data_IF_364034985956
#
_entry.id   IF_364034985956
#
_cell.length_a   1.000
_cell.length_b   1.000
_cell.length_c   1.000
_cell.angle_alpha   90.00
_cell.angle_beta   90.00
_cell.angle_gamma   90.00
#
_symmetry.space_group_name_H-M   'P 1'
#
loop_
_entity.id
_entity.type
_entity.pdbx_description
1 polymer ?
#
# COMPACT_ATOMS: atom_id res chain seq x y z
N UNK A 1 -24.25 4.20 -18.82
CA UNK A 1 -24.13 2.97 -18.16
C UNK A 1 -22.76 2.35 -18.75
N UNK A 2 -21.32 2.13 -18.52
CA UNK A 2 -20.58 1.48 -18.89
C UNK A 2 -20.49 0.23 -19.84
N UNK A 3 -20.00 0.55 -20.87
CA UNK A 3 -20.15 -1.38 -21.78
C UNK A 3 -19.94 -2.39 -20.79
N UNK A 4 -18.81 -2.41 -19.89
CA UNK A 4 -18.80 -3.46 -19.22
C UNK A 4 -20.09 -4.11 -18.17
N UNK A 5 -20.70 -3.19 -17.31
CA UNK A 5 -21.67 -3.27 -16.67
C UNK A 5 -22.94 -3.83 -17.76
N UNK A 6 -22.91 -3.46 -19.11
CA UNK A 6 -23.96 -4.34 -19.62
C UNK A 6 -24.01 -5.87 -20.12
N UNK A 7 -22.79 -5.79 -19.81
CA UNK A 7 -22.11 -7.44 -20.38
C UNK A 7 -22.77 -8.28 -19.51
N UNK A 8 -21.96 -7.72 -18.17
CA UNK A 8 -22.23 -8.61 -16.71
C UNK A 8 -23.64 -8.47 -16.57
N UNK A 9 -24.32 -7.43 -16.94
CA UNK A 9 -25.89 -7.86 -16.59
C UNK A 9 -26.85 -8.75 -17.75
N UNK A 10 -26.56 -8.84 -18.50
CA UNK A 10 -26.98 -10.46 -20.15
C UNK A 10 -26.59 -11.59 -19.14
N UNK A 11 -25.23 -11.69 -18.71
CA UNK A 11 -24.50 -12.70 -18.30
C UNK A 11 -25.36 -13.29 -16.58
N UNK A 12 -25.65 -12.39 -15.40
CA UNK A 12 -26.22 -12.52 -14.57
C UNK A 12 -27.93 -13.00 -15.07
N UNK A 13 -28.59 -11.97 -15.78
CA UNK A 13 -29.59 -12.06 -15.98
C UNK A 13 -30.04 -13.80 -16.66
N UNK A 14 -29.07 -14.60 -17.41
CA UNK A 14 -29.36 -16.03 -17.93
C UNK A 14 -29.08 -16.86 -16.81
N UNK A 15 -28.56 -16.48 -15.62
CA UNK A 15 -27.82 -17.61 -15.15
C UNK A 15 -28.74 -17.78 -13.56
N UNK A 16 -29.27 -16.42 -13.04
CA UNK A 16 -29.77 -16.30 -11.51
C UNK A 16 -31.38 -15.64 -12.06
N UNK A 17 -31.85 -15.44 -12.91
CA UNK A 17 -33.12 -14.77 -13.64
C UNK A 17 -32.42 -13.07 -13.38
N UNK A 18 -34.00 -12.64 -13.44
CA UNK A 18 -33.97 -11.07 -13.12
C UNK A 18 -33.45 -10.30 -12.13
N UNK A 19 -32.41 -10.24 -11.63
CA UNK A 19 -31.86 -9.28 -10.77
C UNK A 19 -31.68 -7.81 -10.74
N UNK A 20 -32.05 -7.48 -9.34
CA UNK A 20 -32.13 -6.04 -8.66
C UNK A 20 -30.73 -4.94 -9.49
N UNK A 21 -30.32 -4.11 -10.60
CA UNK A 21 -29.25 -4.01 -10.39
C UNK A 21 -29.22 -2.69 -9.65
N UNK A 22 -30.17 -2.54 -9.24
CA UNK A 22 -30.22 -1.27 -7.83
C UNK A 22 -28.82 -1.96 -6.21
N UNK A 23 -30.14 -3.09 -6.19
CA UNK A 23 -28.95 -3.86 -5.24
C UNK A 23 -27.35 -4.66 -6.25
N UNK A 24 -27.24 -5.00 -6.84
CA UNK A 24 -25.99 -5.35 -7.25
C UNK A 24 -25.04 -4.00 -7.72
N UNK A 25 -25.28 -2.53 -8.00
CA UNK A 25 -24.78 -1.85 -8.00
C UNK A 25 -24.39 -1.23 -6.40
N UNK A 26 -25.37 -1.57 -5.75
CA UNK A 26 -25.21 -1.23 -3.96
C UNK A 26 -24.25 -1.91 -3.25
N UNK A 27 -24.28 -3.52 -3.92
CA UNK A 27 -23.13 -4.36 -3.27
C UNK A 27 -21.59 -4.44 -4.16
N UNK A 28 -22.12 -4.01 -5.16
CA UNK A 28 -20.41 -3.76 -5.52
C UNK A 28 -19.93 -1.99 -5.15
N UNK A 29 -20.47 -1.06 -4.71
CA UNK A 29 -20.74 0.17 -4.58
C UNK A 29 -19.74 0.33 -2.84
N UNK A 30 -20.06 -0.74 -2.36
CA UNK A 30 -20.63 -1.03 -0.64
C UNK A 30 -19.54 -2.19 -0.34
N UNK A 31 -18.46 -2.56 -0.82
CA UNK A 31 -17.41 -3.62 -0.23
C UNK A 31 -16.00 -3.10 -1.19
N UNK A 32 -15.43 -2.17 -0.96
CA UNK A 32 -13.79 -2.52 -1.86
C UNK A 32 -13.49 -3.82 -1.09
N UNK A 33 -13.31 -4.74 -1.65
CA UNK A 33 -12.33 -6.31 -1.75
C UNK A 33 -11.35 -5.64 -1.11
N UNK A 34 -10.54 -6.01 0.01
CA UNK A 34 -9.40 -6.12 0.57
C UNK A 34 -8.45 -5.97 -0.05
N UNK A 35 -8.73 -6.54 -1.30
CA UNK A 35 -7.21 -6.16 -2.24
C UNK A 35 -7.47 -4.83 -2.86
N UNK A 36 -8.50 -4.30 -3.07
CA UNK A 36 -9.00 -3.00 -3.54
C UNK A 36 -8.09 -2.17 -2.80
N UNK A 37 -8.30 -2.39 -1.41
CA UNK A 37 -7.83 -1.42 -0.28
C UNK A 37 -6.29 -1.49 -0.87
N UNK A 38 -5.97 -3.06 -0.48
CA UNK A 38 -4.23 -2.87 -0.34
C UNK A 38 -3.97 -2.45 -2.07
N UNK A 39 -4.00 -2.87 -2.87
CA UNK A 39 -3.84 -2.10 -4.76
C UNK A 39 -4.17 -1.15 -4.23
N UNK A 40 -4.62 -0.05 -3.55
CA UNK A 40 -4.92 1.23 -3.63
C UNK A 40 -3.61 1.90 -2.95
N UNK A 41 -3.70 1.35 -1.58
CA UNK A 41 -2.37 2.21 -0.84
C UNK A 41 -1.11 1.84 -1.63
N UNK A 42 -1.02 0.17 -2.01
CA UNK A 42 0.30 0.49 -2.82
C UNK A 42 0.36 1.59 -4.20
N UNK A 43 -0.48 1.82 -4.90
CA UNK A 43 -0.51 2.71 -6.40
C UNK A 43 -0.04 4.43 -5.25
N UNK A 44 -0.80 4.64 -4.09
CA UNK A 44 -0.57 5.70 -3.34
C UNK A 44 0.92 5.51 -3.09
N UNK A 45 1.47 4.98 -2.37
CA UNK A 45 2.73 4.85 -2.02
C UNK A 45 3.69 4.97 -2.83
N UNK A 46 3.38 4.09 -4.30
CA UNK A 46 4.25 4.15 -5.38
C UNK A 46 4.46 5.72 -6.27
N UNK A 47 3.27 6.46 -6.15
CA UNK A 47 3.32 7.91 -6.46
C UNK A 47 4.05 8.63 -5.43
N UNK A 48 4.07 8.44 -4.03
CA UNK A 48 5.00 9.33 -3.14
C UNK A 48 6.43 9.02 -3.25
N UNK A 49 6.76 7.75 -3.42
CA UNK A 49 8.39 7.32 -4.00
C UNK A 49 9.08 8.08 -5.05
N UNK A 50 7.50 8.03 -6.04
CA UNK A 50 8.46 8.66 -7.36
C UNK A 50 8.46 10.52 -7.23
N UNK A 51 7.09 10.85 -6.59
CA UNK A 51 7.05 12.35 -6.73
C UNK A 51 7.69 13.10 -5.68
N UNK A 52 8.02 12.00 -4.62
CA UNK A 52 9.01 13.04 -3.22
C UNK A 52 10.37 12.53 -3.12
N UNK A 53 10.61 11.41 -3.06
CA UNK A 53 12.19 10.99 -3.40
C UNK A 53 12.46 10.47 -4.52
N UNK A 54 11.87 11.00 -6.03
CA UNK A 54 12.54 10.66 -6.76
C UNK A 54 13.06 8.68 -6.80
N UNK A 55 12.42 7.74 -5.76
CA UNK A 55 12.23 6.65 -6.03
C UNK A 55 11.27 5.54 -7.27
N UNK A 56 12.08 4.87 -7.63
CA UNK A 56 10.98 4.23 -8.04
C UNK A 56 11.43 2.58 -7.53
N UNK A 57 10.51 2.87 -6.80
CA UNK A 57 10.27 1.21 -6.27
C UNK A 57 9.15 0.21 -7.43
N UNK A 58 9.27 -0.76 -7.71
CA UNK A 58 8.58 -1.64 -8.61
C UNK A 58 8.03 -2.63 -7.81
N UNK A 59 8.54 -2.68 -6.51
CA UNK A 59 7.93 -3.69 -5.43
C UNK A 59 7.19 -3.58 -4.19
N UNK A 60 6.34 -2.87 -4.13
CA UNK A 60 5.58 -2.54 -3.34
C UNK A 60 4.41 -3.71 -2.92
N UNK A 61 4.56 -4.71 -1.43
CA UNK A 61 3.55 -5.48 -1.59
C UNK A 61 2.92 -4.27 -0.11
N UNK A 62 1.54 -4.36 0.02
CA UNK A 62 0.67 -4.42 0.98
C UNK A 62 -0.37 -5.32 1.37
N UNK A 63 -0.70 -5.90 2.80
CA UNK A 63 -1.70 -6.58 2.95
C UNK A 63 -1.86 -6.44 4.10
N UNK A 64 -3.23 -6.64 4.54
CA UNK A 64 -3.96 -6.56 5.47
C UNK A 64 -4.69 -7.33 6.22
N UNK A 65 -4.16 -7.87 7.55
CA UNK A 65 -4.59 -8.90 8.34
C UNK A 65 -5.04 -8.02 9.74
N UNK A 66 -6.21 -8.37 9.64
CA UNK A 66 -7.43 -7.51 11.18
C UNK A 66 -7.21 -6.37 10.87
N UNK A 67 -6.51 -5.83 11.97
CA UNK A 67 -6.40 -4.70 12.41
C UNK A 67 -4.93 -3.69 11.46
N UNK A 68 -4.26 -4.94 11.29
CA UNK A 68 -2.59 -4.34 11.05
C UNK A 68 -3.01 -4.27 9.12
N UNK A 69 -2.04 -3.23 9.15
CA UNK A 69 -1.72 -3.19 7.68
C UNK A 69 0.07 -3.27 7.27
N UNK A 70 0.57 -4.37 6.72
CA UNK A 70 1.78 -4.49 6.66
C UNK A 70 2.25 -3.98 4.83
N UNK A 71 3.00 -3.36 4.55
CA UNK A 71 3.93 -2.85 3.67
C UNK A 71 5.13 -3.07 3.91
N UNK A 72 5.32 -3.95 2.79
CA UNK A 72 7.14 -4.07 1.85
C UNK A 72 7.09 -3.16 1.00
N UNK A 73 8.20 -2.99 1.28
CA UNK A 73 9.02 -2.47 0.06
C UNK A 73 10.51 -2.90 -0.29
N UNK A 74 11.05 -3.30 -1.55
CA UNK A 74 12.06 -4.19 -1.93
C UNK A 74 12.52 -2.74 -2.73
N UNK A 75 14.37 -3.08 -3.05
CA UNK A 75 14.88 -2.13 -3.80
C UNK A 75 15.04 -0.80 -3.57
N UNK A 76 14.61 -0.97 -2.01
CA UNK A 76 14.70 0.86 -1.68
C UNK A 76 16.38 0.98 -1.50
N UNK A 77 17.51 0.32 -2.09
CA UNK A 77 18.93 1.52 -2.07
C UNK A 77 18.96 1.81 -3.66
N UNK A 78 18.76 3.34 -3.42
CA UNK A 78 19.62 4.03 -5.06
C UNK A 78 21.03 3.67 -5.36
N UNK A 79 21.47 3.57 -6.40
CA UNK A 79 22.71 3.82 -7.52
C UNK A 79 23.43 4.45 -6.94
N UNK A 80 23.58 5.36 -5.56
CA UNK A 80 24.50 6.09 -5.18
C UNK A 80 25.17 5.61 -3.75
N UNK A 81 23.76 4.79 -3.00
CA UNK A 81 23.79 4.30 -1.57
C UNK A 81 24.46 3.06 -1.94
N UNK A 82 24.53 2.35 -3.16
CA UNK A 82 24.80 0.63 -2.89
C UNK A 82 26.56 1.24 -3.28
N UNK A 83 27.23 2.38 -3.47
CA UNK A 83 28.36 2.78 -3.78
C UNK A 83 29.11 2.27 -2.44
N UNK A 84 28.09 3.09 -0.91
CA UNK A 84 29.19 3.26 0.15
C UNK A 84 28.83 1.78 1.09
N UNK A 85 27.97 1.47 0.75
CA UNK A 85 27.26 0.11 2.23
C UNK A 85 28.55 -1.11 1.74
N UNK A 86 29.93 -1.19 1.10
CA UNK A 86 30.69 -2.22 0.72
C UNK A 86 31.65 -2.17 2.23
N UNK A 87 31.49 -1.60 3.45
CA UNK A 87 31.74 -1.38 4.28
C UNK A 87 30.55 -1.21 5.64
N UNK A 88 30.88 -1.92 7.00
CA UNK A 88 29.85 -1.74 8.02
C UNK A 88 29.40 -0.44 8.35
N UNK A 89 30.39 0.29 7.77
CA UNK A 89 29.92 2.09 8.72
C UNK A 89 28.88 2.91 7.77
N UNK A 90 29.25 2.39 6.26
CA UNK A 90 28.39 2.85 5.35
C UNK A 90 26.79 2.18 5.54
N UNK A 91 27.10 0.95 5.88
CA UNK A 91 25.36 0.06 6.28
C UNK A 91 24.62 1.11 7.28
N UNK A 92 25.03 1.51 8.37
CA UNK A 92 25.03 2.40 9.14
C UNK A 92 24.26 3.65 8.74
N UNK A 93 24.73 4.24 8.48
CA UNK A 93 24.86 5.27 7.69
C UNK A 93 23.97 5.76 6.79
N UNK A 94 23.75 4.69 5.39
CA UNK A 94 22.49 4.42 4.69
C UNK A 94 21.29 3.98 5.42
N UNK A 95 21.34 3.45 6.68
CA UNK A 95 20.54 2.69 7.51
C UNK A 95 19.66 3.94 8.22
N UNK A 96 20.39 4.74 8.96
CA UNK A 96 20.12 6.40 9.63
C UNK A 96 19.79 6.85 8.75
N UNK A 97 20.05 7.18 7.77
CA UNK A 97 19.55 8.28 6.60
C UNK A 97 17.95 7.91 6.47
N UNK A 98 17.83 6.33 5.71
CA UNK A 98 16.27 5.74 5.33
C UNK A 98 15.62 5.60 6.61
N UNK A 99 16.08 5.47 7.96
CA UNK A 99 15.00 6.15 8.54
C UNK A 99 15.00 6.94 9.07
N UNK A 100 15.74 8.44 8.99
CA UNK A 100 15.01 10.01 9.33
C UNK A 100 14.71 10.30 8.08
N UNK A 101 14.64 9.63 6.81
CA UNK A 101 13.35 9.46 5.43
C UNK A 101 12.28 9.39 6.32
N UNK A 102 12.06 8.35 6.75
CA UNK A 102 11.13 7.38 6.78
C UNK A 102 10.60 8.11 7.76
N UNK A 103 10.51 8.99 8.67
CA UNK A 103 10.20 9.74 9.88
C UNK A 103 9.36 10.58 9.08
N UNK A 104 9.60 11.73 7.90
CA UNK A 104 9.31 12.20 7.46
C UNK A 104 8.16 11.77 6.66
N UNK A 105 7.93 11.19 5.72
CA UNK A 105 7.21 10.61 5.03
C UNK A 105 5.96 9.42 6.06
N UNK A 106 6.01 9.14 7.12
CA UNK A 106 5.13 8.75 7.89
C UNK A 106 3.59 9.56 8.22
N UNK A 107 3.62 10.85 8.13
CA UNK A 107 2.48 11.19 8.92
C UNK A 107 1.48 11.28 7.26
N UNK A 108 2.26 11.13 6.09
CA UNK A 108 2.22 11.31 4.47
C UNK A 108 1.25 9.72 4.91
N UNK A 109 1.83 8.75 4.91
CA UNK A 109 1.51 7.36 4.85
C UNK A 109 0.46 6.90 5.66
N UNK A 110 -0.26 7.38 7.08
CA UNK A 110 -0.82 7.53 8.05
C UNK A 110 -2.14 8.04 7.08
N UNK A 111 -1.71 9.45 6.70
CA UNK A 111 -2.76 9.95 6.07
C UNK A 111 -3.58 9.32 4.56
N UNK A 112 -2.52 8.81 3.93
CA UNK A 112 -3.13 7.47 2.84
C UNK A 112 -4.16 6.42 3.66
N UNK A 113 -3.42 5.94 4.38
CA UNK A 113 -4.19 4.85 5.15
C UNK A 113 -5.43 4.88 5.73
N UNK A 114 -5.72 6.51 6.17
CA UNK A 114 -6.81 6.98 6.74
C UNK A 114 -7.88 7.35 5.76
N UNK A 115 -6.77 8.14 4.19
CA UNK A 115 -8.38 8.51 3.08
C UNK A 115 -8.58 6.89 2.60
N UNK A 116 -8.06 6.09 2.50
CA UNK A 116 -8.27 4.61 1.69
C UNK A 116 -9.19 4.17 3.24
N UNK A 117 -9.22 3.84 3.81
CA UNK A 117 -9.64 2.61 4.81
C UNK A 117 -11.10 3.11 5.79
N UNK A 118 -10.74 4.52 6.02
CA UNK A 118 -11.63 5.58 6.74
C UNK A 118 -11.26 4.47 8.53
N UNK A 119 -10.27 3.98 8.76
CA UNK A 119 -9.73 3.44 10.20
C UNK A 119 -7.92 4.88 10.63
N UNK A 120 -8.01 5.00 11.73
CA UNK A 120 -6.82 5.73 12.53
C UNK A 120 -6.01 4.56 12.62
N UNK A 121 -5.08 5.66 12.28
CA UNK A 121 -3.45 4.52 12.52
C UNK A 121 -2.84 4.78 13.96
N UNK A 122 -3.18 3.84 14.54
CA UNK A 122 -2.99 3.92 16.07
C UNK A 122 -1.02 3.92 16.69
N UNK A 123 -0.73 2.60 15.47
CA UNK A 123 0.82 2.71 15.73
C UNK A 123 1.67 2.36 14.89
N UNK A 124 2.79 2.43 14.30
CA UNK A 124 3.93 2.23 13.23
C UNK A 124 4.91 1.53 14.18
N UNK A 125 5.05 0.35 13.22
CA UNK A 125 6.78 -0.25 13.53
C UNK A 125 7.09 0.06 12.13
N UNK A 126 8.46 0.09 11.71
CA UNK A 126 8.92 0.03 10.81
C UNK A 126 10.61 -0.16 11.05
N UNK A 127 10.83 -1.32 9.96
CA UNK A 127 12.57 -1.78 10.04
C UNK A 127 13.34 -1.28 8.34
N UNK A 128 14.79 -1.27 8.40
CA UNK A 128 15.20 -1.14 7.54
C UNK A 128 16.12 -2.13 7.19
N UNK A 129 16.15 -3.08 6.42
CA UNK A 129 17.22 -3.87 6.26
C UNK A 129 17.96 -3.78 4.88
N UNK A 130 19.39 -3.17 4.99
CA UNK A 130 20.47 -2.58 4.18
C UNK A 130 20.50 -3.67 3.50
N UNK A 131 21.29 -5.35 4.16
CA UNK A 131 21.54 -6.27 3.54
C UNK A 131 20.51 -7.01 1.99
N UNK A 132 19.13 -6.63 2.79
CA UNK A 132 18.49 -7.32 1.83
C UNK A 132 17.44 -6.85 0.99
N UNK A 133 18.08 -5.41 1.12
CA UNK A 133 17.53 -4.64 0.41
C UNK A 133 16.13 -3.63 0.59
N UNK A 134 15.19 -4.10 1.40
CA UNK A 134 13.79 -3.92 2.13
C UNK A 134 13.48 -3.09 3.23
N UNK A 135 12.46 -2.25 3.10
CA UNK A 135 12.33 -1.88 4.64
C UNK A 135 10.58 -2.57 4.84
N UNK A 136 10.13 -3.28 5.88
CA UNK A 136 9.33 -3.62 6.53
C UNK A 136 8.42 -2.62 7.29
N UNK A 137 7.17 -2.18 7.11
CA UNK A 137 6.48 -1.23 8.15
C UNK A 137 4.74 -1.87 8.24
N UNK A 138 4.61 -1.96 9.81
CA UNK A 138 3.38 -2.42 10.11
C UNK A 138 2.33 -1.37 10.82
N UNK A 139 1.66 -1.01 10.27
CA UNK A 139 0.54 -0.04 10.46
C UNK A 139 -0.96 -0.93 11.40
N UNK A 140 -0.86 -0.20 12.65
CA UNK A 140 -1.86 -0.89 13.88
C UNK A 140 -3.17 -0.01 13.67
N UNK A 141 -4.16 -0.06 13.24
CA UNK A 141 -5.86 0.48 13.55
C UNK A 141 -6.41 0.25 14.53
N UNK A 142 -7.05 1.62 14.79
CA UNK A 142 -8.05 1.58 15.32
C UNK A 142 -9.20 0.30 15.16
N UNK A 143 -9.64 -0.08 14.51
CA UNK A 143 -10.09 -1.32 13.94
C UNK A 143 -10.26 -2.06 13.14
N UNK A 144 -10.31 -3.27 12.66
CA UNK A 144 -10.59 -4.03 11.83
C UNK A 144 -10.84 -3.99 10.33
N UNK A 145 -10.11 -4.32 9.58
CA UNK A 145 -11.14 -3.73 8.35
C UNK A 145 -11.12 -5.02 7.29
#
# INVERSE_FOLDING_TARGET
MSNHLKSLKIILNSVIGEVDWVVVKNIKMNTKSKQDIEYKISQEISKILRTQLGEYSDNIIVQIIEDNIIIRIKNILTPAERQIIGKQEGVKLVSELKNNIFEKVKPILEKIIINTTNAEVIDIYSSVDIKNNERVGVFTLNKKL
#
